data_IF_816982422593
#
_entry.id   IF_816982422593
#
_cell.length_a   1.000
_cell.length_b   1.000
_cell.length_c   1.000
_cell.angle_alpha   90.00
_cell.angle_beta   90.00
_cell.angle_gamma   90.00
#
_symmetry.space_group_name_H-M   'P 1'
#
loop_
_entity.id
_entity.type
_entity.pdbx_description
1 polymer ?
#
# COMPACT_ATOMS: atom_id res chain seq x y z
N UNK A 1 -32.34 -9.04 26.02
CA UNK A 1 -30.83 -9.29 25.95
C UNK A 1 -30.72 -9.74 25.07
N UNK A 2 -31.27 -10.34 23.83
CA UNK A 2 -30.90 -10.48 22.20
C UNK A 2 -30.69 -9.19 21.27
N UNK A 3 -31.19 -7.95 21.34
CA UNK A 3 -30.43 -7.07 20.98
C UNK A 3 -29.41 -5.77 20.78
N UNK A 4 -28.74 -6.54 21.79
CA UNK A 4 -27.59 -6.13 22.33
C UNK A 4 -26.18 -6.84 21.53
N UNK A 5 -26.40 -8.20 21.62
CA UNK A 5 -25.51 -8.87 20.64
C UNK A 5 -25.52 -9.33 19.09
N UNK A 6 -26.14 -8.35 18.47
CA UNK A 6 -26.45 -8.25 17.02
C UNK A 6 -25.50 -7.14 16.42
N UNK A 7 -25.77 -5.88 17.64
CA UNK A 7 -25.09 -4.84 17.35
C UNK A 7 -23.20 -5.08 17.22
N UNK A 8 -22.61 -6.05 17.84
CA UNK A 8 -21.70 -6.26 18.67
C UNK A 8 -21.03 -6.93 17.14
N UNK A 9 -21.55 -7.86 16.54
CA UNK A 9 -21.14 -8.44 15.46
C UNK A 9 -20.80 -7.91 14.29
N UNK A 10 -21.57 -6.58 13.81
CA UNK A 10 -22.08 -6.14 12.96
C UNK A 10 -20.59 -5.10 13.10
N UNK A 11 -20.93 -4.27 14.45
CA UNK A 11 -19.33 -3.40 14.67
C UNK A 11 -17.86 -4.07 14.22
N UNK A 12 -17.54 -5.25 14.71
CA UNK A 12 -16.59 -6.01 14.35
C UNK A 12 -16.50 -6.36 13.02
N UNK A 13 -17.26 -6.93 12.40
CA UNK A 13 -17.01 -6.52 10.98
C UNK A 13 -16.47 -5.84 10.07
N UNK A 14 -17.05 -4.55 10.15
CA UNK A 14 -16.41 -2.84 9.57
C UNK A 14 -15.21 -2.71 10.34
N UNK A 15 -14.33 -3.30 11.22
CA UNK A 15 -13.51 -2.82 11.77
C UNK A 15 -12.23 -3.69 11.09
N UNK A 16 -12.70 -5.18 10.68
CA UNK A 16 -11.66 -5.96 9.72
C UNK A 16 -11.36 -5.44 8.72
N UNK A 17 -12.30 -5.36 7.61
CA UNK A 17 -11.75 -3.74 6.34
C UNK A 17 -11.24 -3.33 6.17
N UNK A 18 -11.00 -2.06 7.30
CA UNK A 18 -10.55 -1.03 7.22
C UNK A 18 -9.10 -1.68 7.69
N UNK A 19 -8.73 -2.74 8.21
CA UNK A 19 -7.27 -2.76 8.70
C UNK A 19 -6.80 -3.34 7.40
N UNK A 20 -7.61 -3.85 6.11
CA UNK A 20 -7.09 -4.36 5.12
C UNK A 20 -6.84 -3.64 4.20
N UNK A 21 -7.97 -2.34 4.04
CA UNK A 21 -7.30 -1.77 3.06
C UNK A 21 -6.06 -0.40 3.76
N UNK A 22 -6.25 -0.37 5.01
CA UNK A 22 -4.70 0.41 5.85
C UNK A 22 -3.44 -0.22 4.89
N UNK A 23 -3.39 -1.54 4.91
CA UNK A 23 -2.52 -2.39 4.62
C UNK A 23 -1.81 -2.14 3.15
N UNK A 24 -2.75 -2.14 1.77
CA UNK A 24 -2.36 -1.49 0.58
C UNK A 24 -2.26 -0.16 0.45
N UNK A 25 -3.06 1.00 1.04
CA UNK A 25 -2.75 2.55 0.45
C UNK A 25 -1.42 2.67 0.73
N UNK A 26 -0.47 3.41 0.08
CA UNK A 26 0.53 4.14 -0.50
C UNK A 26 0.48 5.32 0.81
N UNK A 27 1.15 5.88 1.72
CA UNK A 27 1.51 6.94 2.86
C UNK A 27 2.08 7.98 1.99
N UNK A 28 3.45 7.79 1.95
CA UNK A 28 4.45 7.78 1.58
C UNK A 28 4.91 7.67 0.17
N UNK A 29 5.59 8.49 -0.71
CA UNK A 29 6.25 8.00 -2.05
C UNK A 29 7.38 9.11 -2.15
N UNK A 30 8.20 9.23 -1.70
CA UNK A 30 9.16 10.48 -1.53
C UNK A 30 10.81 9.88 -2.59
N UNK A 31 11.27 11.31 -2.91
CA UNK A 31 12.59 10.92 -3.86
C UNK A 31 13.69 10.61 -3.12
N UNK A 32 14.16 9.92 -2.52
CA UNK A 32 15.19 10.23 -1.36
C UNK A 32 16.66 10.72 -1.75
N UNK A 33 16.96 10.22 -3.28
CA UNK A 33 18.31 10.50 -3.96
C UNK A 33 17.94 10.69 -5.75
N UNK A 34 18.92 10.91 -6.20
CA UNK A 34 18.42 10.68 -7.78
C UNK A 34 17.91 9.74 -8.37
N UNK A 35 16.45 9.79 -9.23
CA UNK A 35 15.98 8.72 -9.30
C UNK A 35 15.47 7.43 -8.37
N UNK A 36 16.06 7.69 -7.37
CA UNK A 36 15.70 6.83 -6.20
C UNK A 36 14.93 6.86 -4.76
N UNK A 37 13.77 6.07 -5.26
CA UNK A 37 12.36 6.08 -4.53
C UNK A 37 12.33 5.51 -3.30
N UNK A 38 11.68 5.64 -2.28
CA UNK A 38 11.11 5.03 -1.49
C UNK A 38 9.53 5.45 -1.66
N UNK A 39 9.08 3.89 -1.15
CA UNK A 39 7.56 3.79 -0.90
C UNK A 39 7.23 3.11 0.00
N UNK A 40 6.34 3.71 0.87
CA UNK A 40 5.38 2.80 1.96
C UNK A 40 4.09 2.98 2.20
N UNK A 41 3.75 2.35 3.89
CA UNK A 41 2.61 2.72 4.98
C UNK A 41 3.13 2.14 6.07
N UNK A 42 2.34 1.98 6.72
CA UNK A 42 2.51 1.54 7.98
C UNK A 42 2.89 0.46 8.43
N UNK A 43 3.03 -0.21 7.89
CA UNK A 43 3.35 -2.06 7.22
C UNK A 43 4.37 -2.25 6.37
N UNK A 44 4.14 -1.55 5.48
CA UNK A 44 5.05 -2.26 4.09
C UNK A 44 5.97 -0.98 3.39
N UNK A 45 7.18 -1.37 2.91
CA UNK A 45 7.97 -0.41 2.82
C UNK A 45 8.98 -0.83 2.02
N UNK A 46 9.00 -0.05 0.46
CA UNK A 46 10.03 -0.54 -0.41
C UNK A 46 10.90 0.42 -0.82
N UNK A 47 12.03 0.54 -1.84
CA UNK A 47 12.95 1.06 -2.36
C UNK A 47 12.82 0.73 -3.95
N UNK A 48 12.61 1.49 -5.43
CA UNK A 48 12.86 1.30 -6.57
C UNK A 48 13.48 2.81 -6.91
N UNK A 49 14.76 2.09 -8.47
CA UNK A 49 15.58 2.91 -9.37
C UNK A 49 15.10 3.41 -10.60
N UNK A 50 14.53 4.14 -10.94
CA UNK A 50 14.31 4.90 -12.27
C UNK A 50 15.39 4.56 -13.10
N UNK A 51 15.42 4.48 -14.24
CA UNK A 51 16.78 4.39 -15.44
C UNK A 51 16.26 4.66 -16.75
N UNK A 52 16.89 4.83 -17.34
CA UNK A 52 16.35 4.62 -18.79
C UNK A 52 16.03 3.76 -19.78
N UNK A 53 16.15 2.97 -19.15
CA UNK A 53 15.75 1.40 -19.75
C UNK A 53 14.67 0.54 -18.81
N UNK A 54 14.43 1.32 -18.17
CA UNK A 54 13.40 0.83 -16.69
C UNK A 54 13.15 0.92 -15.81
N UNK A 55 12.85 0.06 -14.36
CA UNK A 55 12.54 0.37 -13.04
C UNK A 55 12.66 -0.98 -12.60
N UNK A 56 14.14 -0.47 -11.48
CA UNK A 56 14.39 -1.47 -10.32
C UNK A 56 13.67 -1.30 -9.21
N UNK A 57 12.96 -2.67 -9.38
CA UNK A 57 12.12 -2.60 -7.72
C UNK A 57 13.47 -4.09 -6.47
N UNK A 58 12.92 -2.90 -5.50
CA UNK A 58 14.00 -3.94 -4.62
C UNK A 58 13.24 -5.69 -4.32
N UNK A 59 11.87 -5.27 -3.74
CA UNK A 59 11.00 -6.02 -2.90
C UNK A 59 9.00 -5.72 -2.84
N UNK A 60 8.25 -6.76 -3.83
CA UNK A 60 7.43 -6.65 -3.89
C UNK A 60 6.36 -7.32 -2.59
N UNK A 61 6.49 -6.09 -1.55
CA UNK A 61 6.22 -7.20 -0.40
C UNK A 61 4.65 -7.83 -0.47
N UNK A 62 3.73 -7.29 -0.77
CA UNK A 62 2.38 -7.98 -0.89
C UNK A 62 1.47 -7.74 -2.01
N UNK A 63 0.90 -8.25 -2.56
CA UNK A 63 -0.32 -8.71 -3.81
C UNK A 63 -1.11 -7.01 -4.00
N UNK A 64 -1.85 -6.54 -2.74
CA UNK A 64 -1.98 -5.14 -2.52
C UNK A 64 -1.57 -4.16 -2.68
N UNK A 65 -0.33 -3.67 -2.46
CA UNK A 65 0.61 -2.96 -2.04
C UNK A 65 1.66 -2.64 -3.39
N UNK A 66 1.57 -4.00 -4.07
CA UNK A 66 2.35 -4.23 -5.31
C UNK A 66 1.51 -3.68 -6.46
N UNK A 67 -0.12 -4.02 -6.21
CA UNK A 67 -0.61 -3.55 -7.33
C UNK A 67 -1.04 -1.75 -7.46
N UNK A 68 -1.36 -1.11 -5.98
CA UNK A 68 -1.14 0.08 -5.90
C UNK A 68 -0.09 0.42 -6.37
N UNK A 69 1.37 0.19 -5.92
CA UNK A 69 2.69 0.86 -6.42
C UNK A 69 2.74 0.70 -7.73
N UNK A 70 2.51 -0.22 -8.85
CA UNK A 70 2.05 -0.17 -9.77
C UNK A 70 1.66 0.53 -10.67
N UNK A 71 0.25 0.91 -10.00
CA UNK A 71 -0.03 1.89 -10.11
C UNK A 71 -0.09 3.55 -10.21
N UNK A 72 1.03 3.69 -9.48
CA UNK A 72 1.63 4.85 -8.98
C UNK A 72 2.63 5.47 -9.91
N UNK A 73 3.44 3.99 -10.03
CA UNK A 73 4.41 3.84 -11.19
C UNK A 73 4.19 4.37 -12.32
N UNK A 74 2.99 3.52 -13.07
CA UNK A 74 2.46 4.00 -14.73
C UNK A 74 1.83 5.28 -14.64
N UNK A 75 1.50 6.01 -13.95
CA UNK A 75 0.99 7.22 -13.39
C UNK A 75 1.98 8.46 -13.28
N UNK A 76 3.25 8.02 -13.01
CA UNK A 76 4.32 8.88 -13.03
C UNK A 76 5.60 8.58 -14.00
N UNK A 77 6.07 7.22 -14.39
CA UNK A 77 7.17 7.33 -15.16
C UNK A 77 6.63 6.77 -16.96
N UNK A 78 5.38 6.52 -17.03
CA UNK A 78 5.09 5.95 -18.48
C UNK A 78 3.84 7.17 -19.21
#
# INVERSE_FOLDING_TARGET
>A
MTRLRIAMITGALVGLTQTALAQTTIERFEEIADDLYYVGNATHNTVFLVTAEGIILADPVNYGFSTELRAEIESRFD
#
